data_IF_444495413168
#
_entry.id   IF_444495413168
#
_cell.length_a   1.000
_cell.length_b   1.000
_cell.length_c   1.000
_cell.angle_alpha   90.00
_cell.angle_beta   90.00
_cell.angle_gamma   90.00
#
_symmetry.space_group_name_H-M   'P 1'
#
loop_
_entity.id
_entity.type
_entity.pdbx_description
1 polymer ?
#
# COMPACT_ATOMS: atom_id res chain seq x y z
N UNK A 1 -7.77 4.73 -18.43
CA UNK A 1 -8.21 4.98 -16.92
C UNK A 1 -8.27 6.22 -16.90
N UNK A 2 -6.96 6.53 -16.43
CA UNK A 2 -6.82 8.28 -16.25
C UNK A 2 -6.48 8.94 -17.54
N UNK A 3 -6.34 8.19 -18.99
CA UNK A 3 -6.41 8.65 -20.31
C UNK A 3 -7.98 8.95 -20.61
N UNK A 4 -8.89 8.42 -20.20
CA UNK A 4 -10.26 8.58 -20.53
C UNK A 4 -10.88 9.80 -19.83
N UNK A 5 -10.37 10.66 -18.64
CA UNK A 5 -10.62 11.53 -17.59
C UNK A 5 -10.35 12.69 -18.44
N UNK A 6 -11.48 13.42 -18.20
CA UNK A 6 -11.13 15.24 -18.66
C UNK A 6 -10.99 15.77 -17.36
N UNK A 7 -9.95 17.21 -17.58
CA UNK A 7 -9.53 17.38 -16.30
C UNK A 7 -10.50 18.36 -15.39
N UNK A 8 -11.84 18.74 -16.03
CA UNK A 8 -12.79 18.80 -15.07
C UNK A 8 -13.15 17.90 -13.96
N UNK A 9 -13.20 16.40 -14.34
CA UNK A 9 -13.17 15.38 -13.54
C UNK A 9 -12.65 15.27 -12.81
N UNK A 10 -10.94 14.97 -13.10
CA UNK A 10 -9.66 14.92 -12.48
C UNK A 10 -10.20 16.28 -10.98
N UNK A 11 -10.45 17.17 -11.26
CA UNK A 11 -10.34 18.46 -10.54
C UNK A 11 -11.66 18.02 -9.54
N UNK A 12 -12.84 17.80 -9.88
CA UNK A 12 -13.93 17.44 -9.40
C UNK A 12 -13.82 15.94 -8.06
N UNK A 13 -12.87 15.13 -8.48
CA UNK A 13 -12.85 14.17 -7.72
C UNK A 13 -11.56 14.27 -6.89
N UNK A 14 -10.70 15.47 -7.30
CA UNK A 14 -9.56 16.13 -5.96
C UNK A 14 -10.37 17.13 -4.90
N UNK A 15 -11.58 17.74 -5.32
CA UNK A 15 -12.25 18.68 -4.30
C UNK A 15 -13.13 17.36 -3.37
N UNK A 16 -13.93 16.10 -4.00
CA UNK A 16 -14.43 15.23 -3.42
C UNK A 16 -13.14 14.74 -2.05
N UNK A 17 -12.28 13.99 -2.88
CA UNK A 17 -11.69 13.66 -1.13
C UNK A 17 -11.30 14.83 -0.71
N UNK A 18 -10.80 16.56 -1.01
CA UNK A 18 -11.05 17.26 0.03
C UNK A 18 -12.26 17.10 1.19
N UNK A 19 -13.53 16.69 1.01
CA UNK A 19 -14.16 16.38 1.91
C UNK A 19 -14.53 15.09 2.01
N UNK A 20 -14.20 14.33 1.64
CA UNK A 20 -14.62 12.83 1.85
C UNK A 20 -13.59 12.17 2.15
N UNK A 21 -12.22 12.54 2.15
CA UNK A 21 -10.81 11.76 2.48
C UNK A 21 -10.33 10.63 1.01
N UNK A 22 -9.13 10.52 1.39
CA UNK A 22 -8.45 9.89 0.63
C UNK A 22 -9.41 8.86 0.02
N UNK A 23 -9.37 8.51 -1.20
CA UNK A 23 -10.13 7.41 -2.24
C UNK A 23 -8.63 6.04 -2.31
N UNK A 24 -9.46 5.23 -2.14
CA UNK A 24 -9.14 3.56 -2.58
C UNK A 24 -8.12 3.15 -0.70
N UNK A 25 -6.96 2.47 -1.16
CA UNK A 25 -6.27 1.79 0.16
C UNK A 25 -5.87 2.90 1.18
N UNK A 26 -5.39 3.93 0.43
CA UNK A 26 -5.06 4.77 2.11
C UNK A 26 -6.11 5.17 2.76
N UNK A 27 -7.26 5.47 2.22
CA UNK A 27 -8.04 5.61 3.32
C UNK A 27 -8.66 4.90 4.41
N UNK A 28 -8.83 2.88 3.83
CA UNK A 28 -8.58 2.33 4.61
C UNK A 28 -7.99 1.77 5.93
N UNK A 29 -6.80 2.33 5.21
CA UNK A 29 -5.39 2.46 6.30
C UNK A 29 -5.33 3.50 7.15
N UNK A 30 -6.06 4.33 6.69
CA UNK A 30 -6.47 5.97 8.14
C UNK A 30 -7.74 5.41 9.00
N UNK A 31 -8.53 4.42 8.11
CA UNK A 31 -9.98 4.17 9.07
C UNK A 31 -8.92 2.72 10.06
N UNK A 32 -8.73 1.89 9.42
CA UNK A 32 -8.23 0.90 10.39
C UNK A 32 -7.06 1.51 11.44
N UNK A 33 -6.61 2.34 11.00
CA UNK A 33 -5.34 3.02 12.26
C UNK A 33 -6.00 3.88 13.39
N UNK A 34 -6.94 4.38 12.89
CA UNK A 34 -8.00 4.77 13.86
C UNK A 34 -8.53 4.07 14.88
N UNK A 35 -9.19 3.18 14.23
CA UNK A 35 -9.94 1.85 14.97
C UNK A 35 -8.88 1.48 16.15
N UNK A 36 -7.60 0.89 15.45
CA UNK A 36 -6.75 0.56 16.17
C UNK A 36 -6.15 1.44 17.35
N UNK A 37 -6.15 2.70 16.97
CA UNK A 37 -5.82 3.41 18.25
C UNK A 37 -7.02 3.72 19.11
N UNK A 38 -7.88 3.53 18.92
CA UNK A 38 -9.26 3.06 19.91
C UNK A 38 -8.99 2.15 20.55
N UNK A 39 -9.08 0.97 20.02
CA UNK A 39 -8.48 -0.40 20.97
C UNK A 39 -7.65 -0.05 21.95
N UNK A 40 -6.37 0.29 21.51
CA UNK A 40 -5.12 0.06 21.90
C UNK A 40 -5.32 1.35 23.10
N UNK A 41 -6.22 2.59 23.02
CA UNK A 41 -6.00 3.19 24.18
C UNK A 41 -7.17 2.73 25.19
N UNK A 42 -8.02 1.95 24.89
CA UNK A 42 -9.10 1.35 25.65
C UNK A 42 -8.44 0.43 26.60
N UNK A 43 -7.41 -0.28 25.97
CA UNK A 43 -6.79 -1.27 26.79
C UNK A 43 -5.74 -0.54 27.59
N UNK A 44 -4.43 0.28 27.66
CA UNK A 44 -3.88 1.12 27.87
C UNK A 44 -4.16 1.61 29.30
N UNK A 45 -2.92 1.13 29.91
CA UNK A 45 -2.24 1.42 31.52
C UNK A 45 -2.16 2.80 31.85
N UNK A 46 -2.54 2.82 33.48
CA UNK A 46 -2.19 4.12 34.02
C UNK A 46 -0.65 4.42 33.78
N UNK A 47 -0.86 5.88 33.27
CA UNK A 47 0.51 6.57 33.25
C UNK A 47 1.34 6.02 31.36
N UNK A 48 0.40 5.34 31.00
CA UNK A 48 1.15 5.17 29.54
C UNK A 48 0.66 6.84 28.32
N UNK A 49 1.31 6.47 27.30
CA UNK A 49 0.89 7.44 26.47
C UNK A 49 -0.02 6.62 25.65
N UNK A 50 -1.15 7.93 25.19
CA UNK A 50 -2.02 7.97 24.18
C UNK A 50 -1.50 7.52 23.40
N UNK A 51 -1.99 6.52 22.43
CA UNK A 51 -1.56 6.21 20.61
C UNK A 51 -2.69 7.18 20.26
N UNK A 52 -1.90 7.39 19.45
CA UNK A 52 -2.26 8.30 17.75
C UNK A 52 -2.58 7.47 16.57
N UNK A 53 -3.62 7.58 15.75
CA UNK A 53 -3.89 7.03 14.62
C UNK A 53 -2.64 6.76 13.65
N UNK A 54 -1.69 8.20 13.80
CA UNK A 54 -0.42 7.61 12.92
C UNK A 54 0.34 6.46 13.76
N UNK A 55 0.45 6.33 14.59
CA UNK A 55 1.19 4.92 15.54
C UNK A 55 1.04 3.54 14.87
N UNK A 56 -0.35 3.38 13.87
CA UNK A 56 -0.60 2.34 13.51
C UNK A 56 -0.88 2.51 11.99
N UNK A 57 -0.64 3.72 11.15
CA UNK A 57 -0.10 3.87 9.87
C UNK A 57 0.61 3.20 9.23
N UNK A 58 0.58 2.07 8.30
CA UNK A 58 1.24 1.35 7.63
C UNK A 58 2.77 1.95 6.72
N UNK A 59 3.42 2.24 6.33
CA UNK A 59 4.39 2.48 5.71
C UNK A 59 4.46 1.30 4.62
N UNK A 60 3.73 1.99 3.38
CA UNK A 60 4.17 1.18 2.30
C UNK A 60 5.99 1.50 1.42
N UNK A 61 6.61 0.85 1.14
CA UNK A 61 7.96 1.40 0.68
C UNK A 61 8.80 0.97 1.26
N UNK A 62 9.40 0.47 2.22
CA UNK A 62 10.23 0.46 3.29
C UNK A 62 11.26 -0.30 2.56
N UNK A 63 11.41 -0.44 1.45
CA UNK A 63 12.67 -0.81 0.89
C UNK A 63 12.58 -0.82 -0.49
N UNK A 64 12.35 -0.66 -1.35
CA UNK A 64 12.29 -1.05 -2.78
C UNK A 64 13.66 -0.40 -2.96
N UNK A 65 14.80 -0.19 -3.35
CA UNK A 65 15.73 0.33 -3.89
C UNK A 65 15.92 1.61 -4.50
N UNK A 66 15.81 2.76 -4.31
CA UNK A 66 15.30 4.27 -4.72
C UNK A 66 15.77 3.93 -6.37
N UNK A 67 14.69 4.39 -7.24
CA UNK A 67 14.81 3.71 -8.72
C UNK A 67 16.39 3.95 -9.18
N UNK A 68 16.86 2.29 -9.66
CA UNK A 68 18.38 2.26 -9.69
C UNK A 68 19.04 1.31 -9.16
N UNK A 69 18.13 0.18 -8.47
CA UNK A 69 18.70 -1.14 -8.28
C UNK A 69 18.96 -1.83 -9.31
N UNK A 70 20.07 -3.03 -9.38
CA UNK A 70 20.77 -3.34 -10.41
C UNK A 70 19.61 -4.55 -10.98
N UNK A 71 19.18 -4.65 -12.20
CA UNK A 71 17.77 -5.73 -12.42
C UNK A 71 17.83 -6.95 -12.14
N UNK A 72 19.26 -7.63 -11.79
CA UNK A 72 19.60 -8.69 -11.83
C UNK A 72 18.92 -9.42 -9.96
N UNK A 73 19.14 -8.28 -8.71
CA UNK A 73 18.30 -8.12 -8.14
C UNK A 73 17.01 -8.14 -8.19
N UNK A 74 16.10 -6.99 -9.10
CA UNK A 74 14.90 -7.03 -8.97
C UNK A 74 14.36 -8.28 -9.52
N UNK A 75 14.60 -8.89 -10.69
CA UNK A 75 14.26 -10.03 -11.36
C UNK A 75 14.63 -11.42 -10.27
N UNK A 76 15.51 -11.31 -8.87
CA UNK A 76 15.43 -12.02 -8.11
C UNK A 76 14.55 -12.20 -7.09
N UNK A 77 14.10 -10.44 -6.74
CA UNK A 77 12.96 -10.67 -5.67
C UNK A 77 11.72 -10.02 -6.21
N UNK A 78 11.36 -10.53 -7.43
CA UNK A 78 10.31 -10.86 -7.97
C UNK A 78 10.23 -12.57 -8.17
N UNK A 79 10.97 -13.00 -8.45
CA UNK A 79 11.31 -14.59 -8.63
C UNK A 79 10.96 -15.30 -7.32
N UNK A 80 11.07 -14.68 -6.09
CA UNK A 80 10.58 -14.86 -4.69
C UNK A 80 9.58 -15.11 -4.65
N UNK A 81 9.11 -13.87 -4.94
CA UNK A 81 7.55 -12.89 -4.69
C UNK A 81 6.74 -13.82 -5.26
N UNK A 82 6.76 -14.01 -6.47
CA UNK A 82 6.30 -14.83 -7.36
C UNK A 82 5.91 -16.46 -6.64
N UNK A 83 7.55 -16.86 -6.28
CA UNK A 83 7.48 -18.38 -5.76
C UNK A 83 6.32 -18.44 -3.95
N UNK A 84 6.66 -17.49 -3.56
CA UNK A 84 5.84 -16.88 -2.06
C UNK A 84 4.23 -17.20 -2.29
N UNK A 85 4.12 -16.34 -3.95
CA UNK A 85 2.44 -15.92 -3.86
C UNK A 85 1.85 -17.64 -4.94
N UNK A 86 2.85 -18.85 -4.56
CA UNK A 86 2.20 -19.74 -5.58
C UNK A 86 2.35 -19.35 -7.31
N UNK A 87 2.72 -18.24 -7.32
CA UNK A 87 2.69 -18.02 -9.10
C UNK A 87 4.04 -19.39 -9.87
N UNK A 88 3.07 -19.27 -11.15
CA UNK A 88 4.52 -20.01 -12.12
C UNK A 88 4.86 -19.27 -12.92
N UNK A 89 6.26 -19.46 -13.08
CA UNK A 89 7.20 -18.33 -14.36
C UNK A 89 6.70 -19.42 -15.53
N UNK A 90 5.92 -18.61 -16.62
CA UNK A 90 6.07 -18.96 -18.05
C UNK A 90 7.41 -19.28 -18.74
N UNK A 91 8.44 -18.31 -18.06
CA UNK A 91 9.03 -17.88 -19.12
C UNK A 91 10.29 -19.38 -19.59
N UNK A 92 10.08 -20.56 -18.68
CA UNK A 92 10.75 -22.16 -18.96
C UNK A 92 9.81 -23.00 -19.88
N UNK A 93 8.26 -21.77 -20.17
CA UNK A 93 7.84 -22.92 -20.90
C UNK A 93 7.48 -22.94 -22.45
N UNK A 94 8.70 -23.15 -23.40
CA UNK A 94 8.53 -23.37 -24.57
C UNK A 94 10.05 -23.69 -24.85
N UNK A 95 9.90 -25.20 -24.83
CA UNK A 95 10.58 -26.42 -25.45
C UNK A 95 10.26 -27.36 -25.02
N UNK A 96 9.93 -28.23 -26.09
CA UNK A 96 9.21 -29.34 -26.21
C UNK A 96 7.73 -29.85 -25.99
N UNK A 97 7.60 -29.73 -27.57
CA UNK A 97 6.39 -30.58 -28.34
C UNK A 97 6.37 -30.53 -29.39
#
# INVERSE_FOLDING_TARGET
MLADMSSAELTEWAAYEQISGPLGPERMDVLLASLTATVANTARGKGQRAKEPGDFMPTWDQGAPARGGDWQQMLTTVTSLNRRLRGRDARGGRGDA
#
